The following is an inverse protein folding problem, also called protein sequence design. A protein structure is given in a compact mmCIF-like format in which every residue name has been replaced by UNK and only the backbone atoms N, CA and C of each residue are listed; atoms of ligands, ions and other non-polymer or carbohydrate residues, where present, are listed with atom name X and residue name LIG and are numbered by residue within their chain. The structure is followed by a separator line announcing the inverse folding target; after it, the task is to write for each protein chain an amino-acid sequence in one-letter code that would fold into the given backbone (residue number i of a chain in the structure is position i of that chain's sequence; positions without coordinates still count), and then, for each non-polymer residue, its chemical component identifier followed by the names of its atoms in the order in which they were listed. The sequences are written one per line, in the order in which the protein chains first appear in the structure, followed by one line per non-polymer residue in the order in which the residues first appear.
data_IF_120172288775
#
_entry.id   IF_120172288775
#
_cell.length_a   1.000
_cell.length_b   1.000
_cell.length_c   1.000
_cell.angle_alpha   90.00
_cell.angle_beta   90.00
_cell.angle_gamma   90.00
#
_symmetry.space_group_name_H-M   'P 1'
#
loop_
_entity.id
_entity.type
_entity.pdbx_description
1 polymer ?
#
# COMPACT_ATOMS: atom_id res chain seq x y z
N UNK A 1 -15.26 -64.16 20.12
CA UNK A 1 -14.18 -63.66 19.26
C UNK A 1 -14.56 -62.42 19.46
N UNK A 2 -13.79 -61.37 19.43
CA UNK A 2 -14.24 -59.68 19.62
C UNK A 2 -14.01 -59.59 17.99
N UNK A 3 -15.36 -59.06 17.74
CA UNK A 3 -15.56 -57.90 16.60
C UNK A 3 -14.23 -57.25 16.42
N UNK A 4 -13.64 -56.95 15.41
CA UNK A 4 -12.28 -55.42 15.19
C UNK A 4 -13.82 -54.51 14.67
N UNK A 5 -12.45 -53.45 15.31
CA UNK A 5 -13.78 -51.74 15.52
C UNK A 5 -13.20 -51.47 13.93
N UNK A 6 -14.04 -51.54 13.02
CA UNK A 6 -14.45 -50.46 11.84
C UNK A 6 -13.98 -49.06 11.99
N UNK A 7 -13.07 -48.27 12.35
CA UNK A 7 -13.04 -47.01 12.71
C UNK A 7 -13.64 -46.46 11.63
N UNK A 8 -14.35 -45.34 11.74
CA UNK A 8 -14.94 -44.70 10.60
C UNK A 8 -13.92 -43.65 9.60
N UNK A 9 -13.61 -43.57 8.21
CA UNK A 9 -12.67 -43.14 7.92
C UNK A 9 -12.80 -41.60 8.65
N UNK A 10 -12.04 -40.54 9.18
CA UNK A 10 -12.72 -39.08 9.18
C UNK A 10 -13.05 -38.97 8.05
N UNK A 11 -14.02 -37.72 8.29
CA UNK A 11 -14.55 -36.97 7.23
C UNK A 11 -13.77 -36.29 6.27
N UNK A 12 -13.48 -36.26 4.57
CA UNK A 12 -12.98 -35.27 3.95
C UNK A 12 -12.91 -33.84 4.50
N UNK A 13 -12.92 -33.07 5.18
CA UNK A 13 -13.82 -31.60 4.81
C UNK A 13 -13.35 -30.12 5.88
N UNK A 14 -12.40 -30.85 6.77
CA UNK A 14 -12.02 -29.53 8.00
C UNK A 14 -10.68 -29.12 7.29
N UNK A 15 -10.57 -28.92 5.72
CA UNK A 15 -9.33 -28.06 5.45
C UNK A 15 -9.58 -26.53 6.20
N UNK A 16 -9.45 -26.62 7.16
CA UNK A 16 -8.96 -25.51 8.00
C UNK A 16 -9.38 -23.95 7.19
N UNK A 17 -10.11 -23.52 7.14
CA UNK A 17 -10.32 -21.90 6.16
C UNK A 17 -9.22 -21.32 7.06
N UNK A 18 -8.12 -21.00 7.01
CA UNK A 18 -7.10 -20.27 7.19
C UNK A 18 -7.51 -18.78 7.39
N UNK A 19 -6.92 -17.98 8.20
CA UNK A 19 -8.02 -16.72 8.48
C UNK A 19 -7.85 -15.75 6.77
N UNK A 20 -8.84 -15.60 6.39
CA UNK A 20 -9.55 -14.86 5.20
C UNK A 20 -9.25 -13.18 5.48
N UNK A 21 -8.02 -12.68 5.04
CA UNK A 21 -7.89 -11.26 4.71
C UNK A 21 -8.55 -10.90 3.61
N UNK A 22 -9.40 -9.39 4.36
CA UNK A 22 -10.17 -8.92 3.59
C UNK A 22 -9.47 -7.27 3.64
N UNK A 23 -8.62 -6.83 3.67
CA UNK A 23 -7.52 -5.63 3.65
C UNK A 23 -6.76 -5.85 3.78
N UNK A 24 -5.83 -4.94 3.33
CA UNK A 24 -4.46 -4.78 3.10
C UNK A 24 -4.16 -2.99 3.47
N UNK A 25 -3.24 -3.18 4.44
CA UNK A 25 -2.71 -1.68 4.91
C UNK A 25 -0.76 -1.71 5.03
N UNK A 26 -0.56 -1.11 4.10
CA UNK A 26 1.21 -0.89 4.62
C UNK A 26 1.60 0.74 4.23
N UNK A 27 2.67 0.97 4.84
CA UNK A 27 3.59 2.31 4.71
C UNK A 27 4.62 2.10 4.63
N UNK A 28 5.68 2.65 3.69
CA UNK A 28 7.07 2.49 3.99
C UNK A 28 8.09 3.84 4.06
N UNK A 29 8.91 4.28 4.17
CA UNK A 29 9.54 5.54 4.52
C UNK A 29 10.50 5.27 3.09
N UNK A 30 10.40 6.08 2.37
CA UNK A 30 10.93 6.01 1.26
C UNK A 30 12.36 7.51 1.53
N UNK A 31 13.64 7.56 1.38
CA UNK A 31 14.53 8.32 0.72
C UNK A 31 14.18 8.94 -0.53
N UNK A 32 14.32 10.30 -0.40
CA UNK A 32 13.94 10.96 -1.55
C UNK A 32 14.83 10.72 -2.99
N UNK A 33 15.96 10.43 -2.50
CA UNK A 33 16.88 10.30 -3.68
C UNK A 33 16.77 8.95 -4.11
N UNK A 34 15.76 7.83 -3.70
CA UNK A 34 15.69 6.95 -4.17
C UNK A 34 14.02 6.12 -4.24
N UNK A 35 13.22 7.58 -4.85
CA UNK A 35 11.55 6.94 -4.73
C UNK A 35 11.49 6.72 -5.86
N UNK A 36 11.88 6.80 -6.97
CA UNK A 36 11.52 6.58 -8.22
C UNK A 36 11.62 4.89 -8.38
N UNK A 37 13.19 4.33 -8.06
CA UNK A 37 13.32 2.83 -7.92
C UNK A 37 12.85 1.98 -6.77
N UNK A 38 12.48 3.00 -5.73
CA UNK A 38 11.36 2.56 -4.57
C UNK A 38 9.87 1.72 -5.21
N UNK A 39 9.44 2.70 -5.65
CA UNK A 39 7.67 3.01 -6.12
C UNK A 39 8.00 1.94 -6.79
N UNK A 40 8.93 1.87 -8.14
CA UNK A 40 8.76 0.55 -9.29
C UNK A 40 8.68 -0.95 -8.29
N UNK A 41 9.87 -0.39 -7.48
CA UNK A 41 9.75 -2.01 -5.88
C UNK A 41 8.77 -2.45 -5.78
N UNK A 42 7.69 -1.43 -4.98
CA UNK A 42 6.80 -1.40 -4.57
C UNK A 42 5.39 -1.71 -5.56
N UNK A 43 5.60 -1.24 -6.74
CA UNK A 43 4.43 -1.65 -7.81
C UNK A 43 4.34 -3.47 -8.10
N UNK A 44 5.77 -3.47 -8.29
CA UNK A 44 6.17 -5.23 -8.81
C UNK A 44 5.72 -6.24 -7.98
N UNK A 45 6.46 -5.89 -6.70
CA UNK A 45 6.31 -6.77 -5.39
C UNK A 45 5.06 -6.65 -4.63
N UNK A 46 4.35 -5.69 -4.21
CA UNK A 46 2.84 -5.28 -3.37
C UNK A 46 1.99 -5.21 -4.43
N UNK A 47 1.66 -4.10 -5.35
CA UNK A 47 0.32 -3.79 -6.30
C UNK A 47 0.31 -4.63 -7.00
N UNK A 48 0.79 -4.84 -7.76
CA UNK A 48 0.92 -6.27 -8.70
C UNK A 48 0.26 -7.50 -8.09
N UNK A 49 0.77 -8.14 -7.00
CA UNK A 49 0.26 -9.15 -6.53
C UNK A 49 -1.02 -8.82 -6.12
N UNK A 50 -1.71 -7.83 -5.39
CA UNK A 50 -2.80 -7.15 -5.13
C UNK A 50 -3.99 -6.74 -6.16
N UNK A 51 -3.21 -6.27 -7.33
CA UNK A 51 -4.30 -5.73 -8.32
C UNK A 51 -4.62 -7.25 -8.72
N UNK A 52 -3.94 -8.57 -8.94
CA UNK A 52 -3.94 -9.70 -9.64
C UNK A 52 -5.40 -9.93 -8.97
N UNK A 53 -5.68 -10.16 -7.91
CA UNK A 53 -6.32 -10.71 -7.25
C UNK A 53 -8.10 -10.54 -7.35
N UNK A 54 -9.23 -11.11 -8.24
CA UNK A 54 -9.98 -11.11 -8.76
C UNK A 54 -10.99 -9.54 -7.77
N UNK A 55 -11.84 -9.03 -8.08
CA UNK A 55 -12.10 -7.97 -7.08
C UNK A 55 -11.37 -7.06 -6.07
N UNK A 56 -10.27 -7.23 -6.21
CA UNK A 56 -9.72 -6.04 -5.68
C UNK A 56 -9.64 -4.40 -6.20
N UNK A 57 -9.60 -3.72 -5.10
CA UNK A 57 -9.74 -2.23 -5.07
C UNK A 57 -8.05 -1.93 -4.66
N UNK A 58 -7.45 -1.31 -5.67
CA UNK A 58 -5.92 -1.14 -5.12
C UNK A 58 -5.95 0.44 -4.98
N UNK A 59 -5.89 1.27 -3.43
CA UNK A 59 -5.60 2.56 -3.79
C UNK A 59 -4.06 2.78 -3.65
N UNK A 60 -2.98 3.40 -4.48
CA UNK A 60 -1.84 3.90 -3.71
C UNK A 60 -1.75 5.29 -3.64
N UNK A 61 -1.45 5.93 -2.10
CA UNK A 61 -0.96 7.41 -2.16
C UNK A 61 0.28 7.54 -2.12
N UNK A 62 0.75 8.56 -2.77
CA UNK A 62 2.30 9.54 -2.38
C UNK A 62 2.27 10.16 -1.85
N UNK A 63 2.29 10.13 0.00
CA UNK A 63 2.80 11.00 0.83
C UNK A 63 4.34 12.02 0.88
N UNK A 64 3.99 13.72 0.65
CA UNK A 64 5.56 14.54 0.90
C UNK A 64 5.44 15.28 1.91
N UNK A 65 6.43 14.83 2.47
CA UNK A 65 6.68 16.05 3.97
C UNK A 65 7.78 16.27 3.69
N UNK A 66 7.55 17.71 4.53
CA UNK A 66 9.15 18.84 3.95
C UNK A 66 9.10 19.47 4.84
N UNK A 67 10.26 19.62 5.90
CA UNK A 67 10.54 20.49 7.08
C UNK A 67 11.71 21.39 6.76
N UNK A 68 10.73 22.81 6.40
CA UNK A 68 11.51 23.73 6.11
C UNK A 68 11.79 25.29 6.86
N UNK A 69 13.02 24.42 7.78
CA UNK A 69 13.39 25.74 8.82
C UNK A 69 13.86 27.26 8.14
N UNK A 70 14.10 27.55 7.41
CA UNK A 70 14.21 29.45 7.08
C UNK A 70 12.93 29.54 5.68
N UNK A 71 12.03 28.91 5.95
CA UNK A 71 11.05 28.78 4.84
C UNK A 71 11.12 29.04 3.46
N UNK A 72 10.36 29.21 2.67
CA UNK A 72 9.86 28.99 1.40
C UNK A 72 10.17 30.23 0.54
N UNK A 73 11.19 30.44 -0.29
CA UNK A 73 10.93 31.28 -1.33
C UNK A 73 9.59 31.00 -2.39
N UNK A 74 9.27 32.64 -2.64
CA UNK A 74 8.05 33.01 -2.54
C UNK A 74 7.83 32.03 -4.16
N UNK A 75 9.48 31.91 -5.44
CA UNK A 75 9.17 31.51 -6.67
C UNK A 75 9.26 29.68 -6.29
N UNK A 76 9.68 29.13 -5.08
CA UNK A 76 9.65 27.50 -5.33
C UNK A 76 8.32 27.25 -4.27
N UNK A 77 7.59 28.45 -3.92
CA UNK A 77 6.33 28.16 -3.47
C UNK A 77 5.60 28.05 -5.16
N UNK A 78 5.44 29.01 -5.63
CA UNK A 78 4.65 28.89 -7.09
C UNK A 78 5.17 27.76 -8.02
N UNK A 79 5.66 27.82 -8.31
CA UNK A 79 6.48 26.35 -9.03
C UNK A 79 6.45 25.17 -8.25
N UNK A 80 5.89 24.70 -7.03
CA UNK A 80 6.03 23.72 -5.97
C UNK A 80 3.89 23.70 -6.10
N UNK A 81 3.33 24.73 -5.97
CA UNK A 81 1.93 24.79 -6.55
C UNK A 81 1.23 24.27 -7.61
N UNK A 82 2.03 24.88 -8.72
CA UNK A 82 1.80 24.79 -10.17
C UNK A 82 2.33 23.37 -10.33
N UNK A 83 3.09 22.88 -10.01
CA UNK A 83 3.09 21.10 -10.08
C UNK A 83 2.67 20.13 -9.37
N UNK A 84 1.95 20.59 -8.23
CA UNK A 84 0.81 19.79 -7.35
C UNK A 84 -0.48 20.15 -7.95
N UNK A 85 -1.02 21.29 -9.09
CA UNK A 85 -2.31 21.64 -10.10
C UNK A 85 -2.13 20.33 -11.00
N UNK A 86 -0.74 20.62 -11.79
CA UNK A 86 -0.66 19.75 -13.25
C UNK A 86 -0.81 18.45 -12.85
N UNK A 87 -0.20 17.73 -11.79
CA UNK A 87 0.14 16.61 -11.44
C UNK A 87 -1.00 16.02 -10.32
N UNK A 88 -2.24 16.90 -10.68
CA UNK A 88 -3.37 16.74 -9.87
C UNK A 88 -3.20 16.29 -8.40
N UNK A 89 -2.48 16.25 -7.49
CA UNK A 89 -2.59 16.61 -6.46
C UNK A 89 -4.20 16.14 -5.38
N UNK A 90 -4.69 15.03 -4.85
CA UNK A 90 -5.78 15.83 -4.32
C UNK A 90 -5.57 16.57 -2.76
N UNK A 91 -4.58 16.87 -2.18
CA UNK A 91 -4.57 17.63 -1.36
C UNK A 91 -3.16 17.57 -0.89
N UNK A 92 -2.83 19.65 -1.04
CA UNK A 92 -1.62 19.73 -0.93
C UNK A 92 -1.69 21.56 -0.31
N UNK A 93 -0.62 22.42 0.00
CA UNK A 93 -0.36 23.36 0.72
C UNK A 93 0.57 23.54 1.51
N UNK A 94 0.97 24.42 1.13
CA UNK A 94 2.37 25.43 2.41
C UNK A 94 1.43 25.34 3.88
N UNK A 95 1.97 25.48 5.40
CA UNK A 95 1.20 25.72 6.36
C UNK A 95 2.00 26.90 6.82
N UNK A 96 1.47 28.44 6.74
CA UNK A 96 2.15 28.62 7.59
C UNK A 96 2.51 28.64 9.14
N UNK A 97 3.04 28.30 9.79
CA UNK A 97 3.68 28.33 11.50
C UNK A 97 3.52 29.44 11.86
#
# INVERSE_FOLDING_TARGET
MPIPAVFPPPPPGVQQQGPKYRRFHGSVAIDERRMGTAAGSIMEEVVKHLASLYGSKVKVTLEIQAELQNGVPEETVRTVLENCHTLKFESYGFEEE
#
